data_IF_265088630739
#
_entry.id   IF_265088630739
#
_cell.length_a   1.000
_cell.length_b   1.000
_cell.length_c   1.000
_cell.angle_alpha   90.00
_cell.angle_beta   90.00
_cell.angle_gamma   90.00
#
_symmetry.space_group_name_H-M   'P 1'
#
loop_
_entity.id
_entity.type
_entity.pdbx_description
1 polymer ?
#
# COMPACT_ATOMS: atom_id res chain seq x y z
N UNK A 1 -34.60 -18.79 34.45
CA UNK A 1 -33.58 -18.40 34.29
C UNK A 1 -32.57 -17.98 33.13
N UNK A 2 -32.31 -16.82 33.15
CA UNK A 2 -32.02 -15.55 32.50
C UNK A 2 -31.22 -15.76 30.92
N UNK A 3 -31.65 -15.84 30.14
CA UNK A 3 -30.23 -16.08 28.74
C UNK A 3 -30.01 -14.84 28.50
N UNK A 4 -28.60 -13.98 28.78
CA UNK A 4 -28.27 -12.65 28.08
C UNK A 4 -27.40 -12.93 26.84
N UNK A 5 -28.10 -12.39 25.74
CA UNK A 5 -27.47 -12.63 24.31
C UNK A 5 -26.82 -11.00 24.30
N UNK A 6 -25.60 -11.30 24.22
CA UNK A 6 -24.94 -10.19 23.75
C UNK A 6 -24.97 -9.72 22.27
N UNK A 7 -25.65 -8.71 21.68
CA UNK A 7 -25.35 -7.93 20.61
C UNK A 7 -23.80 -7.34 20.08
N UNK A 8 -23.30 -7.37 19.28
CA UNK A 8 -22.29 -6.90 18.78
C UNK A 8 -22.61 -5.67 17.90
N UNK A 9 -22.44 -4.94 18.05
CA UNK A 9 -22.61 -3.42 17.55
C UNK A 9 -21.23 -2.93 17.16
N UNK A 10 -21.45 -3.13 15.48
CA UNK A 10 -20.49 -2.98 14.22
C UNK A 10 -19.81 -1.18 14.34
N UNK A 11 -18.94 -0.98 14.37
CA UNK A 11 -18.50 0.60 14.26
C UNK A 11 -18.64 0.94 12.94
N UNK A 12 -19.92 2.38 12.27
CA UNK A 12 -20.11 2.90 12.01
C UNK A 12 -19.60 4.34 12.05
N UNK A 13 -18.22 4.82 11.52
CA UNK A 13 -18.04 6.07 11.71
C UNK A 13 -18.71 6.78 10.81
N UNK A 14 -19.42 8.09 11.24
CA UNK A 14 -20.45 8.91 10.99
C UNK A 14 -19.73 9.96 11.00
N UNK A 15 -19.41 10.73 9.95
CA UNK A 15 -18.99 12.32 9.79
C UNK A 15 -20.12 13.58 10.20
N UNK A 16 -20.55 13.94 11.12
CA UNK A 16 -21.49 14.75 11.91
C UNK A 16 -20.71 16.13 11.41
N UNK A 17 -21.07 16.76 9.97
CA UNK A 17 -20.75 18.38 9.91
C UNK A 17 -22.13 19.05 10.77
N UNK A 18 -21.44 19.46 11.51
CA UNK A 18 -22.40 20.67 12.35
C UNK A 18 -22.75 21.65 11.19
N UNK A 19 -23.84 21.88 11.30
CA UNK A 19 -24.50 23.28 10.63
C UNK A 19 -25.12 24.02 11.58
N UNK A 20 -24.33 25.48 12.13
CA UNK A 20 -24.52 25.81 13.23
C UNK A 20 -25.89 26.90 12.27
N UNK A 21 -27.16 26.88 12.53
CA UNK A 21 -28.08 27.36 12.50
C UNK A 21 -28.00 28.53 13.00
N UNK A 22 -27.62 29.83 12.48
CA UNK A 22 -27.85 31.23 13.35
C UNK A 22 -29.27 31.84 12.85
N UNK A 23 -30.06 31.38 13.62
CA UNK A 23 -31.64 31.83 14.01
C UNK A 23 -31.55 33.46 14.70
N UNK A 24 -31.60 34.43 13.87
CA UNK A 24 -31.73 35.55 14.26
C UNK A 24 -33.43 36.17 14.31
N UNK A 25 -33.44 35.70 15.34
CA UNK A 25 -34.64 36.63 16.03
C UNK A 25 -34.51 38.13 15.65
N UNK A 26 -35.87 38.57 14.63
CA UNK A 26 -36.62 40.06 14.60
C UNK A 26 -36.97 40.24 15.71
N UNK A 27 -36.87 41.35 16.53
CA UNK A 27 -37.80 41.85 17.08
C UNK A 27 -37.43 43.28 17.68
N UNK A 28 -38.14 44.19 16.37
CA UNK A 28 -39.31 44.93 16.77
C UNK A 28 -38.30 46.59 16.88
N UNK A 29 -39.00 47.28 16.25
CA UNK A 29 -39.45 48.78 16.17
C UNK A 29 -38.40 50.01 15.90
N UNK A 30 -38.97 50.63 15.09
CA UNK A 30 -39.18 51.95 15.00
C UNK A 30 -38.33 53.13 15.50
N UNK A 31 -37.10 53.47 14.64
CA UNK A 31 -36.37 54.83 15.06
C UNK A 31 -35.39 55.07 14.34
N UNK A 32 -35.20 56.07 13.37
CA UNK A 32 -34.12 56.50 12.73
C UNK A 32 -33.80 56.20 10.97
N UNK A 33 -34.09 56.80 10.18
CA UNK A 33 -33.87 56.68 8.98
C UNK A 33 -32.52 58.04 9.33
N UNK A 34 -31.51 57.57 8.67
CA UNK A 34 -30.27 58.50 8.74
C UNK A 34 -28.94 57.33 9.17
N UNK A 35 -28.82 55.83 8.81
CA UNK A 35 -27.89 55.16 9.09
C UNK A 35 -27.68 54.01 7.53
N UNK A 36 -28.70 54.10 6.87
CA UNK A 36 -28.52 52.76 5.93
C UNK A 36 -28.09 53.49 4.80
N UNK A 37 -27.20 54.65 4.65
CA UNK A 37 -26.46 54.61 3.55
C UNK A 37 -24.69 54.48 3.43
N UNK A 38 -24.56 54.04 4.53
CA UNK A 38 -22.74 53.61 4.53
C UNK A 38 -22.50 52.45 4.51
N UNK A 39 -23.56 51.49 5.50
CA UNK A 39 -23.38 49.94 5.21
C UNK A 39 -23.13 49.60 4.07
N UNK A 40 -24.02 50.35 2.91
CA UNK A 40 -24.50 49.38 1.58
C UNK A 40 -22.78 50.03 0.63
N UNK A 41 -22.10 50.39 0.87
CA UNK A 41 -20.73 50.95 0.41
C UNK A 41 -19.72 49.94 1.04
N UNK A 42 -19.85 49.43 2.40
CA UNK A 42 -18.98 48.46 2.92
C UNK A 42 -19.02 47.00 2.85
N UNK A 43 -20.04 46.49 2.25
CA UNK A 43 -20.38 45.34 1.75
C UNK A 43 -20.33 45.28 0.35
N UNK A 44 -20.25 46.27 -0.87
CA UNK A 44 -20.13 46.11 -1.98
C UNK A 44 -18.53 46.32 -1.84
N UNK A 45 -17.32 46.65 -1.44
CA UNK A 45 -15.74 46.59 -1.00
C UNK A 45 -15.38 45.44 -0.76
N UNK A 46 -16.50 44.81 0.28
CA UNK A 46 -16.12 43.48 0.88
C UNK A 46 -15.74 42.54 -0.57
N UNK A 47 -17.32 42.15 -1.32
CA UNK A 47 -17.47 41.47 -2.32
C UNK A 47 -16.12 41.37 -3.56
N UNK A 48 -16.07 42.45 -3.60
CA UNK A 48 -14.87 42.87 -5.07
C UNK A 48 -13.41 42.28 -4.15
N UNK A 49 -13.40 42.46 -3.16
CA UNK A 49 -11.98 41.72 -2.97
C UNK A 49 -11.86 40.31 -3.34
N UNK A 50 -13.33 39.53 -2.69
CA UNK A 50 -13.23 38.26 -2.59
C UNK A 50 -12.93 37.66 -4.18
N UNK A 51 -13.67 38.46 -5.15
CA UNK A 51 -13.15 38.13 -6.66
C UNK A 51 -12.23 37.83 -6.96
N UNK A 52 -11.37 38.80 -6.56
CA UNK A 52 -9.78 38.89 -7.07
C UNK A 52 -8.74 38.16 -6.38
N UNK A 53 -9.07 36.97 -5.75
CA UNK A 53 -8.45 35.93 -5.52
C UNK A 53 -8.03 34.82 -6.51
N UNK A 54 -6.84 34.95 -7.17
CA UNK A 54 -6.29 33.71 -8.08
C UNK A 54 -6.67 32.76 -7.44
N UNK A 55 -7.53 31.50 -7.75
CA UNK A 55 -7.99 30.21 -7.21
C UNK A 55 -6.15 30.02 -8.09
N UNK A 56 -5.39 29.74 -7.09
CA UNK A 56 -4.26 28.57 -7.55
C UNK A 56 -5.23 27.42 -7.43
N UNK A 57 -5.43 26.93 -8.38
CA UNK A 57 -5.70 25.13 -8.64
C UNK A 57 -4.48 24.74 -8.09
N UNK A 58 -4.09 24.13 -7.00
CA UNK A 58 -3.59 23.04 -6.72
C UNK A 58 -3.56 21.84 -7.63
N UNK A 59 -2.88 22.21 -8.95
CA UNK A 59 -2.97 21.43 -9.75
C UNK A 59 -2.10 19.78 -9.19
N UNK A 60 -2.77 19.02 -8.88
CA UNK A 60 -2.31 17.97 -7.43
C UNK A 60 -2.02 16.96 -8.88
N UNK A 61 -2.31 17.21 -9.87
CA UNK A 61 -1.91 16.08 -11.23
C UNK A 61 0.13 16.05 -11.66
N UNK A 62 0.74 16.88 -10.92
CA UNK A 62 2.10 17.24 -11.30
C UNK A 62 3.14 16.00 -10.49
N UNK A 63 2.70 15.31 -9.06
CA UNK A 63 3.46 14.59 -8.49
C UNK A 63 2.84 13.09 -8.89
N UNK A 64 2.05 12.81 -9.38
CA UNK A 64 1.65 11.52 -10.01
C UNK A 64 3.18 10.99 -11.26
N UNK A 65 4.31 11.17 -10.55
CA UNK A 65 5.81 10.39 -11.18
C UNK A 65 5.59 8.92 -11.33
N UNK A 66 4.52 8.28 -11.60
CA UNK A 66 4.39 6.65 -11.55
C UNK A 66 5.64 6.16 -10.92
N UNK A 67 5.13 5.56 -10.11
CA UNK A 67 6.45 5.30 -9.15
C UNK A 67 6.99 4.07 -9.96
N UNK A 68 8.39 3.69 -10.94
CA UNK A 68 8.41 2.64 -11.57
C UNK A 68 8.51 1.29 -10.32
N UNK A 69 7.89 0.49 -10.41
CA UNK A 69 8.14 -0.82 -9.67
C UNK A 69 8.71 -1.41 -10.49
N UNK A 70 10.05 -1.59 -9.81
CA UNK A 70 10.45 -2.67 -10.59
C UNK A 70 10.57 -4.29 -9.97
N UNK A 71 10.08 -5.41 -11.05
CA UNK A 71 9.52 -7.03 -10.37
C UNK A 71 10.29 -7.60 -11.53
N UNK A 72 11.45 -8.09 -10.59
CA UNK A 72 12.29 -9.46 -11.66
C UNK A 72 11.92 -10.54 -11.72
N UNK A 73 11.80 -11.40 -12.64
CA UNK A 73 10.81 -12.56 -13.37
C UNK A 73 12.41 -13.17 -12.70
N UNK A 74 11.74 -14.45 -11.69
CA UNK A 74 12.50 -15.18 -10.83
C UNK A 74 12.32 -16.45 -12.39
N UNK A 75 13.77 -17.13 -12.61
CA UNK A 75 14.25 -18.02 -13.81
C UNK A 75 14.52 -19.32 -12.85
N UNK A 76 15.13 -19.74 -11.66
CA UNK A 76 15.08 -20.46 -11.20
C UNK A 76 14.58 -20.31 -9.26
N UNK A 77 13.74 -21.20 -8.20
CA UNK A 77 13.62 -22.46 -8.84
C UNK A 77 12.15 -22.31 -10.02
N UNK A 78 12.31 -23.65 -11.01
CA UNK A 78 11.39 -24.17 -11.73
C UNK A 78 10.32 -24.86 -11.46
N UNK A 79 9.12 -24.94 -11.94
CA UNK A 79 8.22 -25.76 -11.52
C UNK A 79 8.67 -27.59 -11.26
N UNK A 80 9.40 -27.87 -12.17
CA UNK A 80 9.89 -29.57 -12.22
C UNK A 80 11.08 -29.47 -11.03
N UNK A 81 11.74 -28.09 -10.55
CA UNK A 81 12.82 -28.13 -9.38
C UNK A 81 12.26 -29.20 -8.02
N UNK A 82 13.29 -30.08 -7.92
CA UNK A 82 13.16 -30.85 -6.38
C UNK A 82 14.25 -30.37 -5.56
N UNK A 83 14.18 -29.58 -4.55
CA UNK A 83 15.41 -29.45 -3.23
C UNK A 83 15.12 -30.64 -2.17
N UNK A 84 16.54 -30.66 -1.75
CA UNK A 84 16.31 -31.55 -0.37
C UNK A 84 16.90 -30.76 0.96
N UNK A 85 16.32 -30.95 1.74
CA UNK A 85 16.69 -30.16 3.04
C UNK A 85 18.07 -30.92 2.95
N UNK A 86 18.88 -29.25 3.56
CA UNK A 86 20.52 -29.46 4.40
C UNK A 86 21.24 -29.09 2.67
N UNK A 87 20.83 -29.32 1.50
CA UNK A 87 21.61 -29.39 -0.07
C UNK A 87 21.70 -27.38 -0.01
N UNK A 88 22.53 -27.43 -0.64
CA UNK A 88 23.07 -25.91 -1.07
C UNK A 88 22.51 -25.40 -2.35
N UNK A 89 21.15 -24.62 -2.48
CA UNK A 89 21.08 -24.22 -3.80
C UNK A 89 21.13 -22.86 -3.82
N UNK A 90 20.63 -22.37 -5.04
CA UNK A 90 20.50 -21.17 -5.57
C UNK A 90 19.15 -20.49 -6.02
N UNK A 91 18.93 -19.52 -6.37
CA UNK A 91 17.87 -18.68 -6.59
C UNK A 91 18.55 -17.65 -7.65
N UNK A 92 18.11 -17.49 -8.85
CA UNK A 92 18.21 -16.90 -10.06
C UNK A 92 17.19 -15.95 -10.23
N UNK A 93 17.43 -15.08 -11.10
CA UNK A 93 16.38 -13.81 -11.83
C UNK A 93 16.64 -12.65 -12.65
N UNK A 94 16.35 -12.57 -13.66
CA UNK A 94 16.55 -11.83 -14.78
C UNK A 94 17.03 -9.87 -14.06
N UNK A 95 18.30 -10.23 -14.37
CA UNK A 95 18.74 -8.73 -13.62
C UNK A 95 19.51 -8.16 -14.91
N UNK A 96 19.60 -8.65 -16.37
CA UNK A 96 20.06 -7.54 -17.49
C UNK A 96 18.91 -6.60 -17.34
N UNK A 97 17.65 -6.76 -17.55
CA UNK A 97 16.54 -5.38 -17.93
C UNK A 97 16.66 -4.29 -16.50
N UNK A 98 17.39 -4.56 -15.51
CA UNK A 98 17.12 -4.02 -14.68
C UNK A 98 17.39 -2.61 -14.82
N UNK A 99 16.62 -1.54 -14.35
CA UNK A 99 16.72 0.03 -14.58
C UNK A 99 17.85 0.49 -13.37
N UNK A 100 19.18 1.64 -13.59
CA UNK A 100 19.48 1.98 -12.78
C UNK A 100 19.57 2.35 -11.14
N UNK A 101 18.76 3.00 -11.37
CA UNK A 101 17.60 2.65 -9.88
C UNK A 101 17.82 1.67 -8.90
N UNK A 102 17.50 0.75 -9.49
CA UNK A 102 16.81 -0.69 -8.64
C UNK A 102 18.77 -1.19 -8.61
N UNK A 103 19.70 -0.97 -9.03
CA UNK A 103 20.64 -1.83 -9.33
C UNK A 103 21.40 -1.66 -7.69
N UNK A 104 21.32 -0.87 -6.85
CA UNK A 104 22.02 -0.54 -5.78
C UNK A 104 20.72 -1.18 -4.47
N UNK A 105 19.59 -1.86 -4.73
CA UNK A 105 18.63 -1.84 -3.74
C UNK A 105 19.17 -3.90 -3.48
N UNK A 106 18.94 -3.61 -1.92
CA UNK A 106 19.02 -5.15 -1.45
C UNK A 106 18.04 -5.66 -1.10
N UNK A 107 18.13 -7.33 -1.58
CA UNK A 107 17.04 -8.15 -1.86
C UNK A 107 16.66 -8.87 -0.82
N UNK A 108 16.03 -9.59 -0.50
CA UNK A 108 15.52 -10.49 0.69
C UNK A 108 14.64 -11.89 -0.71
N UNK A 109 15.09 -12.81 0.12
CA UNK A 109 14.37 -14.30 -0.58
C UNK A 109 13.64 -15.01 0.60
N UNK A 110 12.52 -15.17 0.54
CA UNK A 110 11.35 -16.27 1.49
C UNK A 110 10.88 -17.35 1.07
N UNK A 111 10.72 -18.55 1.88
CA UNK A 111 10.05 -19.37 1.54
C UNK A 111 8.65 -19.15 1.62
N UNK A 112 8.18 -19.65 0.83
CA UNK A 112 6.78 -19.92 1.45
C UNK A 112 5.93 -20.89 0.16
N UNK A 113 4.47 -21.29 1.04
CA UNK A 113 3.74 -22.02 0.04
C UNK A 113 2.78 -21.33 0.08
N UNK A 114 2.24 -22.38 -1.31
CA UNK A 114 0.40 -21.84 -1.83
C UNK A 114 -0.22 -23.40 -1.76
N UNK A 115 -0.97 -23.05 -0.46
CA UNK A 115 -2.19 -24.14 -0.18
C UNK A 115 -3.02 -24.66 -1.66
N UNK A 116 -3.56 -25.34 -1.93
CA UNK A 116 -4.46 -25.46 -3.39
C UNK A 116 -6.29 -24.85 -3.07
N UNK A 117 -6.29 -23.93 -4.10
CA UNK A 117 -7.36 -22.99 -4.00
C UNK A 117 -7.22 -21.77 -3.05
N UNK A 118 -5.89 -21.58 -2.28
CA UNK A 118 -5.62 -20.31 -1.98
C UNK A 118 -4.41 -19.45 -2.65
N UNK A 119 -4.90 -18.69 -2.59
CA UNK A 119 -3.49 -17.18 -3.10
C UNK A 119 -3.01 -16.48 -2.16
N UNK A 120 -2.78 -16.98 -0.94
CA UNK A 120 -1.56 -16.42 -0.08
C UNK A 120 -0.87 -17.66 0.21
N UNK A 121 0.55 -17.42 0.23
CA UNK A 121 2.45 -17.29 -0.14
C UNK A 121 2.56 -18.16 1.16
N UNK A 122 1.39 -17.87 2.32
CA UNK A 122 1.97 -18.37 3.50
C UNK A 122 3.91 -18.90 3.99
N UNK A 123 4.08 -17.41 3.69
CA UNK A 123 5.58 -16.83 4.12
C UNK A 123 6.06 -17.62 5.49
N UNK A 124 6.98 -18.08 5.48
CA UNK A 124 7.77 -18.91 6.74
C UNK A 124 9.04 -18.43 6.99
N UNK A 125 9.76 -18.65 5.98
CA UNK A 125 11.11 -18.91 6.42
C UNK A 125 12.10 -17.71 5.73
N UNK A 126 12.92 -17.02 5.91
CA UNK A 126 13.80 -15.94 5.47
C UNK A 126 14.91 -16.47 5.48
N UNK A 127 15.61 -17.12 3.68
CA UNK A 127 16.31 -18.25 3.41
C UNK A 127 17.64 -17.29 2.40
N UNK A 128 17.51 -15.67 2.48
CA UNK A 128 18.89 -14.95 2.16
C UNK A 128 18.38 -13.27 2.61
N UNK A 129 18.39 -12.63 2.88
CA UNK A 129 18.80 -11.46 2.63
C UNK A 129 20.03 -10.92 2.65
N UNK A 130 19.52 -8.92 2.12
CA UNK A 130 21.13 -8.14 2.36
C UNK A 130 21.86 -8.58 1.11
N UNK A 131 21.23 -9.25 -0.02
CA UNK A 131 22.47 -8.91 -0.80
C UNK A 131 21.80 -8.18 -2.20
N UNK A 132 22.86 -7.83 -3.30
CA UNK A 132 22.40 -7.00 -4.19
C UNK A 132 21.20 -7.26 -5.27
N UNK A 133 20.21 -6.39 -5.87
CA UNK A 133 19.39 -7.33 -6.69
C UNK A 133 19.67 -7.54 -8.02
N UNK A 134 20.95 -6.72 -8.71
CA UNK A 134 21.88 -6.36 -9.48
C UNK A 134 22.41 -7.89 -10.03
N UNK A 135 22.86 -8.54 -8.37
CA UNK A 135 23.80 -10.12 -8.58
C UNK A 135 22.93 -10.94 -9.63
N UNK A 136 22.10 -11.05 -9.55
CA UNK A 136 20.97 -11.98 -10.69
C UNK A 136 21.21 -13.18 -9.86
N UNK A 137 21.38 -13.66 -8.65
CA UNK A 137 21.28 -14.58 -7.95
C UNK A 137 21.78 -14.33 -6.53
N UNK A 138 21.48 -15.50 -6.07
CA UNK A 138 21.58 -15.52 -4.38
C UNK A 138 22.09 -17.39 -3.85
N UNK A 139 22.87 -18.07 -3.40
CA UNK A 139 22.77 -19.22 -2.94
C UNK A 139 22.72 -19.00 -1.61
N UNK A 140 21.65 -19.92 -0.58
CA UNK A 140 21.70 -20.79 0.68
C UNK A 140 21.62 -22.13 0.35
N UNK A 141 21.27 -22.25 1.85
CA UNK A 141 21.41 -23.69 2.58
C UNK A 141 19.33 -24.10 2.46
N UNK A 142 18.89 -24.92 2.06
CA UNK A 142 17.62 -25.28 2.18
C UNK A 142 17.55 -25.46 3.63
N UNK A 143 16.55 -24.81 4.45
CA UNK A 143 16.47 -25.06 5.99
C UNK A 143 15.53 -26.30 5.75
N UNK A 144 15.27 -26.73 7.33
CA UNK A 144 14.51 -28.09 7.86
C UNK A 144 12.86 -27.62 7.72
N UNK A 145 12.83 -28.10 6.75
CA UNK A 145 11.25 -27.77 6.55
C UNK A 145 10.00 -29.55 6.42
N UNK A 146 8.82 -29.26 6.05
CA UNK A 146 7.83 -30.27 6.04
C UNK A 146 8.04 -30.40 4.32
N UNK A 147 7.91 -31.93 4.37
CA UNK A 147 7.89 -31.93 2.77
C UNK A 147 6.78 -32.12 1.84
N UNK A 148 6.62 -30.87 1.07
CA UNK A 148 5.66 -30.24 0.56
C UNK A 148 5.91 -30.28 -1.26
N UNK A 149 4.96 -30.44 -1.95
CA UNK A 149 5.09 -29.71 -3.55
C UNK A 149 4.33 -28.95 -4.16
N UNK A 150 3.92 -27.77 -2.84
CA UNK A 150 3.61 -26.67 -3.33
C UNK A 150 4.49 -25.22 -2.47
N UNK A 151 6.04 -25.47 -3.00
CA UNK A 151 6.33 -24.67 -1.99
C UNK A 151 6.59 -23.08 -3.02
N UNK A 152 7.03 -22.17 -2.54
CA UNK A 152 7.01 -20.65 -3.60
C UNK A 152 8.27 -20.26 -3.08
N UNK A 153 9.28 -19.71 -3.88
CA UNK A 153 10.29 -18.68 -3.32
C UNK A 153 9.69 -17.00 -3.44
N UNK A 154 9.60 -16.51 -2.77
CA UNK A 154 9.32 -15.20 -3.16
C UNK A 154 10.52 -14.24 -2.76
N UNK A 155 10.81 -13.33 -3.74
CA UNK A 155 11.96 -12.29 -4.39
C UNK A 155 11.27 -10.95 -3.92
N UNK A 156 11.89 -10.32 -2.99
CA UNK A 156 11.27 -9.02 -2.53
C UNK A 156 12.50 -7.95 -2.26
N UNK A 157 12.36 -6.72 -3.45
CA UNK A 157 13.28 -5.82 -3.70
C UNK A 157 12.30 -4.50 -3.54
N UNK A 158 11.99 -3.95 -4.53
CA UNK A 158 11.16 -2.66 -4.54
C UNK A 158 9.25 -3.66 -4.22
N UNK A 159 9.58 -4.42 -5.33
CA UNK A 159 8.12 -5.22 -4.95
C UNK A 159 8.29 -6.49 -4.97
N UNK A 160 7.38 -7.38 -4.43
CA UNK A 160 7.14 -9.02 -4.14
C UNK A 160 7.00 -9.77 -5.70
N UNK A 161 8.01 -10.35 -5.87
CA UNK A 161 7.25 -11.76 -6.92
C UNK A 161 8.01 -12.97 -6.59
N UNK A 162 6.91 -13.81 -7.26
CA UNK A 162 6.92 -15.75 -6.63
C UNK A 162 7.46 -16.49 -7.84
N UNK A 163 8.13 -17.29 -7.47
CA UNK A 163 8.27 -18.26 -8.02
C UNK A 163 7.41 -19.18 -8.72
N UNK A 164 7.69 -20.46 -9.32
CA UNK A 164 6.54 -21.15 -9.88
C UNK A 164 6.68 -21.83 -8.74
N UNK A 165 5.75 -23.11 -8.19
CA UNK A 165 5.78 -24.16 -7.29
C UNK A 165 6.64 -25.08 -7.88
N UNK A 166 7.51 -25.33 -6.57
CA UNK A 166 8.32 -26.79 -6.69
C UNK A 166 8.54 -27.11 -5.35
N UNK A 167 9.17 -28.83 -5.68
CA UNK A 167 9.09 -29.13 -4.28
C UNK A 167 9.70 -29.83 -3.16
N UNK A 168 9.95 -29.87 -2.71
CA UNK A 168 11.28 -29.82 -1.17
C UNK A 168 10.94 -31.33 -0.41
N UNK A 169 11.93 -32.19 -0.95
CA UNK A 169 11.92 -33.47 0.10
C UNK A 169 12.70 -33.54 1.46
N UNK A 170 12.28 -34.64 2.20
CA UNK A 170 13.32 -34.69 3.74
C UNK A 170 14.84 -35.10 2.93
N UNK A 171 16.16 -34.87 3.69
CA UNK A 171 16.88 -35.82 3.69
C UNK A 171 17.33 -37.17 3.11
#
# INVERSE_FOLDING_TARGET
>A
MTSSTRKACGNAYIYHVCYCSITILLQDTASRLTMVRFASLAVSLVTLIAAAMPSTAFDARSDLNARMVYDPKILYPTHDTVWKVGDKVNVTWRAADMPREFREYTGKVILGHIEPGSMNEHLANTLAEDFKMADGNVTFTVPHVKERDDYVVVLMGDSGNHSPKFTIRSA
#
